data_IF_676451000191
#
_entry.id   IF_676451000191
#
_cell.length_a   1.000
_cell.length_b   1.000
_cell.length_c   1.000
_cell.angle_alpha   90.00
_cell.angle_beta   90.00
_cell.angle_gamma   90.00
#
_symmetry.space_group_name_H-M   'P 1'
#
loop_
_entity.id
_entity.type
_entity.pdbx_description
1 polymer ?
#
# COMPACT_ATOMS: atom_id res chain seq x y z
N UNK A 1 -11.71 13.74 9.56
CA UNK A 1 -11.77 13.86 8.03
C UNK A 1 -12.42 12.84 7.31
N UNK A 2 -13.76 12.90 6.63
CA UNK A 2 -14.32 11.72 5.69
C UNK A 2 -13.65 10.87 4.79
N UNK A 3 -13.20 11.56 4.16
CA UNK A 3 -11.81 11.15 3.19
C UNK A 3 -10.81 10.28 3.21
N UNK A 4 -10.69 10.49 3.97
CA UNK A 4 -9.47 9.53 5.07
C UNK A 4 -9.69 8.23 5.11
N UNK A 5 -10.90 7.95 5.63
CA UNK A 5 -11.06 7.03 5.98
C UNK A 5 -11.40 5.96 4.67
N UNK A 6 -12.51 6.68 3.97
CA UNK A 6 -12.48 6.10 2.66
C UNK A 6 -10.96 5.44 1.73
N UNK A 7 -9.70 5.89 1.99
CA UNK A 7 -8.51 5.75 1.06
C UNK A 7 -7.94 4.61 2.12
N UNK A 8 -7.98 4.74 3.48
CA UNK A 8 -7.74 3.70 4.13
C UNK A 8 -8.45 2.61 4.09
N UNK A 9 -9.71 2.40 4.08
CA UNK A 9 -10.98 0.74 3.71
C UNK A 9 -10.01 1.00 2.16
N UNK A 10 -9.88 1.45 1.41
CA UNK A 10 -9.29 1.15 0.10
C UNK A 10 -8.06 0.42 -0.06
N UNK A 11 -7.08 0.94 0.85
CA UNK A 11 -5.69 0.66 0.95
C UNK A 11 -5.58 -0.47 1.86
N UNK A 12 -6.61 -1.15 2.44
CA UNK A 12 -6.91 -2.11 3.68
C UNK A 12 -7.26 -3.05 2.81
N UNK A 13 -8.49 -2.95 1.77
CA UNK A 13 -8.78 -4.22 1.11
C UNK A 13 -7.63 -4.24 0.20
N UNK A 14 -6.62 -4.19 -0.87
CA UNK A 14 -5.27 -3.70 -1.27
C UNK A 14 -4.52 -5.01 -0.81
N UNK A 15 -4.34 -4.61 0.59
CA UNK A 15 -3.05 -4.83 1.13
C UNK A 15 -4.01 -6.76 1.68
N UNK A 16 -4.90 -6.47 2.00
CA UNK A 16 -5.53 -7.92 2.15
C UNK A 16 -5.97 -8.80 1.22
N UNK A 17 -6.50 -8.68 -0.44
CA UNK A 17 -6.25 -9.35 -1.26
C UNK A 17 -5.16 -9.48 -1.83
N UNK A 18 -3.52 -8.32 -1.50
CA UNK A 18 -2.54 -8.76 -2.01
C UNK A 18 -1.68 -10.27 -0.96
N UNK A 19 -2.21 -9.82 0.46
CA UNK A 19 -1.75 -10.87 1.69
C UNK A 19 -2.56 -12.38 1.45
N UNK A 20 -3.67 -12.29 0.98
CA UNK A 20 -4.52 -14.03 0.83
C UNK A 20 -4.17 -14.47 -0.65
N UNK A 21 -3.05 -13.79 -1.52
CA UNK A 21 -2.77 -14.36 -2.65
C UNK A 21 -2.06 -15.80 -2.46
N UNK A 22 -1.86 -17.01 -3.27
CA UNK A 22 -1.16 -17.87 -3.04
C UNK A 22 -0.13 -17.89 -4.28
N UNK A 23 0.57 -16.89 -4.17
CA UNK A 23 1.49 -16.72 -5.33
C UNK A 23 3.29 -17.11 -4.63
N UNK A 24 4.03 -17.62 -5.23
CA UNK A 24 5.49 -17.31 -4.85
C UNK A 24 6.24 -16.52 -4.69
N UNK A 25 5.82 -15.13 -6.25
CA UNK A 25 6.52 -14.37 -6.06
C UNK A 25 5.62 -12.84 -6.44
N UNK A 26 6.07 -11.88 -6.23
CA UNK A 26 5.66 -10.89 -6.18
C UNK A 26 6.21 -9.44 -7.12
N UNK A 27 5.65 -9.14 -8.24
CA UNK A 27 6.78 -8.21 -9.15
C UNK A 27 6.38 -6.84 -8.45
N UNK A 28 7.26 -6.13 -8.11
CA UNK A 28 7.42 -4.27 -7.21
C UNK A 28 8.53 -3.59 -8.05
N UNK A 29 8.24 -2.69 -8.75
CA UNK A 29 8.96 -1.55 -9.01
C UNK A 29 9.96 -2.25 -10.29
N UNK A 30 9.20 -3.39 -10.73
CA UNK A 30 9.86 -3.92 -12.02
C UNK A 30 10.72 -5.54 -11.80
N UNK A 31 10.77 -5.49 -10.15
CA UNK A 31 11.70 -6.90 -9.63
C UNK A 31 10.62 -7.96 -8.78
N UNK A 32 11.11 -8.94 -8.92
CA UNK A 32 10.65 -9.80 -8.68
C UNK A 32 11.09 -10.39 -7.05
N UNK A 33 10.04 -10.10 -6.05
CA UNK A 33 10.44 -10.26 -4.67
C UNK A 33 9.71 -11.77 -4.07
N UNK A 34 10.32 -12.54 -3.16
CA UNK A 34 9.59 -13.43 -2.58
C UNK A 34 8.00 -12.89 -1.85
N UNK A 35 6.89 -13.52 -2.35
CA UNK A 35 5.51 -13.49 -1.69
C UNK A 35 5.35 -13.20 -0.35
N UNK A 36 6.15 -14.17 -0.05
CA UNK A 36 6.16 -13.68 1.87
C UNK A 36 7.00 -12.67 2.54
N UNK A 37 7.99 -12.35 1.78
CA UNK A 37 8.63 -11.34 2.00
C UNK A 37 7.49 -9.80 1.79
N UNK A 38 7.27 -9.82 0.91
CA UNK A 38 6.07 -8.81 0.85
C UNK A 38 5.41 -8.84 1.45
N UNK A 39 4.36 -9.87 1.48
CA UNK A 39 3.57 -9.75 2.69
C UNK A 39 3.91 -9.86 3.96
N UNK A 40 5.01 -10.22 4.49
CA UNK A 40 5.37 -9.86 5.85
C UNK A 40 5.41 -8.32 5.99
N UNK A 41 5.77 -7.46 5.40
CA UNK A 41 6.25 -6.01 4.85
C UNK A 41 4.76 -5.03 4.90
N UNK A 42 3.94 -6.14 4.25
CA UNK A 42 2.54 -5.52 4.34
C UNK A 42 1.72 -5.82 5.73
N UNK A 43 2.22 -6.69 5.87
CA UNK A 43 1.31 -6.82 7.76
C UNK A 43 1.96 -6.08 8.69
N UNK A 44 2.86 -5.42 8.65
CA UNK A 44 3.81 -4.93 9.35
C UNK A 44 2.99 -3.49 9.21
N UNK A 45 2.45 -2.70 8.14
CA UNK A 45 1.79 -1.52 8.24
C UNK A 45 0.44 -1.89 9.16
N UNK A 46 0.53 0.01 9.62
CA UNK A 46 -0.64 0.44 10.76
C UNK A 46 -1.49 1.51 10.16
N UNK A 47 -2.68 1.78 10.48
CA UNK A 47 -3.12 2.92 9.87
C UNK A 47 -2.61 4.42 10.44
N UNK A 48 -1.65 4.60 11.05
CA UNK A 48 -0.61 5.58 11.34
C UNK A 48 0.27 5.91 10.64
N UNK A 49 1.26 4.36 9.84
CA UNK A 49 1.84 4.81 8.25
C UNK A 49 1.54 4.85 7.49
N UNK A 50 0.03 4.42 6.84
CA UNK A 50 -0.94 4.95 6.02
C UNK A 50 -1.18 5.94 6.10
N UNK A 51 -1.56 6.58 6.98
CA UNK A 51 -1.81 8.16 7.60
C UNK A 51 -1.16 9.02 7.24
N UNK A 52 0.33 8.69 7.14
CA UNK A 52 1.69 9.31 7.14
C UNK A 52 2.10 9.44 5.46
N UNK A 53 1.70 8.52 4.78
CA UNK A 53 1.75 8.54 3.89
C UNK A 53 1.04 9.34 2.81
N UNK A 54 -0.14 9.01 3.49
CA UNK A 54 -1.46 10.12 2.48
C UNK A 54 -0.87 12.11 3.10
N UNK A 55 -0.33 11.99 4.16
CA UNK A 55 -0.01 13.06 4.35
C UNK A 55 1.30 14.06 3.26
N UNK A 56 1.88 12.68 4.06
CA UNK A 56 3.10 13.65 2.73
C UNK A 56 2.55 13.62 1.19
N UNK A 57 1.63 12.52 0.84
CA UNK A 57 1.17 12.68 -0.74
C UNK A 57 0.48 14.28 -0.48
N UNK A 58 -0.13 14.48 0.13
CA UNK A 58 -1.08 15.90 0.21
C UNK A 58 -0.62 17.17 0.33
N UNK A 59 0.65 16.97 0.87
CA UNK A 59 1.67 17.90 1.47
C UNK A 59 2.55 18.04 0.01
N UNK A 60 2.89 17.17 -0.76
CA UNK A 60 4.15 17.00 -1.76
C UNK A 60 2.98 17.52 -3.00
N UNK A 61 2.51 18.44 -3.57
CA UNK A 61 1.83 19.12 -4.86
C UNK A 61 2.32 18.36 -5.91
N UNK A 62 3.47 17.46 -6.14
CA UNK A 62 4.10 17.13 -7.08
C UNK A 62 2.97 16.46 -8.19
N UNK A 63 2.78 17.05 -9.08
CA UNK A 63 1.58 16.38 -9.94
C UNK A 63 2.27 15.17 -10.44
N UNK A 64 1.17 13.78 -9.65
CA UNK A 64 1.82 12.30 -10.43
C UNK A 64 1.58 12.47 -11.95
N UNK A 65 2.53 12.68 -12.63
CA UNK A 65 2.39 12.55 -13.76
C UNK A 65 2.29 11.21 -14.56
N UNK A 66 1.80 10.05 -14.01
CA UNK A 66 2.24 9.04 -14.66
C UNK A 66 1.29 8.08 -13.73
N UNK A 67 -0.04 7.92 -14.35
CA UNK A 67 -0.68 6.96 -13.60
C UNK A 67 -0.88 5.83 -15.31
#
# INVERSE_FOLDING_TARGET
YPYEQGILEEMLELIVETVCIERKTIRICGEEKPAQLVKSRLMKLNSEHIRYVIKCMKETTSKVRNI
#
